data_IF_272413136885
#
_entry.id   IF_272413136885
#
_cell.length_a   1.000
_cell.length_b   1.000
_cell.length_c   1.000
_cell.angle_alpha   90.00
_cell.angle_beta   90.00
_cell.angle_gamma   90.00
#
_symmetry.space_group_name_H-M   'P 1'
#
loop_
_entity.id
_entity.type
_entity.pdbx_description
1 polymer ?
#
# COMPACT_ATOMS: atom_id res chain seq x y z
N UNK A 1 10.62 13.45 18.38
CA UNK A 1 10.22 12.52 19.56
C UNK A 1 11.66 13.36 20.78
N UNK A 2 10.61 13.71 22.02
CA UNK A 2 11.62 14.12 22.71
C UNK A 2 11.23 13.40 24.03
N UNK A 3 12.01 12.36 24.38
CA UNK A 3 11.24 11.75 25.82
C UNK A 3 12.21 11.80 27.29
N UNK A 4 11.63 12.37 28.31
CA UNK A 4 12.11 12.80 29.50
C UNK A 4 12.45 10.89 30.48
N UNK A 5 13.64 10.56 30.28
CA UNK A 5 14.33 9.55 31.17
C UNK A 5 14.76 9.63 32.62
N UNK A 6 14.25 8.76 33.38
CA UNK A 6 14.92 8.84 34.91
C UNK A 6 16.16 8.71 34.33
N UNK A 7 17.38 9.59 34.62
CA UNK A 7 18.74 9.37 34.68
C UNK A 7 19.45 8.11 35.83
N UNK A 8 18.84 7.72 36.72
CA UNK A 8 19.29 6.90 37.64
C UNK A 8 18.31 5.66 37.53
N UNK A 9 17.48 5.28 36.87
CA UNK A 9 16.50 4.23 36.68
C UNK A 9 16.44 3.38 35.35
N UNK A 10 17.08 4.72 34.21
CA UNK A 10 16.45 4.32 32.76
C UNK A 10 15.16 4.22 32.56
N UNK A 11 13.76 4.48 33.38
CA UNK A 11 12.70 4.12 33.39
C UNK A 11 11.85 5.49 32.68
N UNK A 12 10.80 5.08 31.81
CA UNK A 12 10.32 6.46 31.27
C UNK A 12 8.82 6.59 32.20
N UNK A 13 9.01 7.70 32.59
CA UNK A 13 8.59 8.73 33.95
C UNK A 13 6.74 8.93 33.24
N UNK A 14 6.49 9.20 31.72
CA UNK A 14 5.39 9.56 31.49
C UNK A 14 5.71 9.38 29.84
N UNK A 15 4.68 8.23 29.75
CA UNK A 15 4.03 7.94 28.66
C UNK A 15 3.19 7.65 28.62
N UNK A 16 1.65 8.88 28.05
CA UNK A 16 0.69 9.06 27.50
C UNK A 16 1.25 9.24 25.85
N UNK A 17 0.77 8.54 25.17
CA UNK A 17 0.81 8.60 23.45
C UNK A 17 -0.61 8.95 23.16
N UNK A 18 -0.51 10.47 22.59
CA UNK A 18 -1.51 11.03 22.26
C UNK A 18 -0.91 11.10 21.04
N UNK A 19 -1.70 10.24 19.89
CA UNK A 19 -1.13 10.16 18.61
C UNK A 19 -2.00 11.71 18.30
N UNK A 20 -0.47 12.29 17.89
CA UNK A 20 -1.01 13.94 16.78
C UNK A 20 -1.71 13.53 15.71
N UNK A 21 -3.08 13.54 16.11
CA UNK A 21 -3.97 13.17 15.26
C UNK A 21 -4.54 14.23 14.10
N UNK A 22 -3.30 14.66 13.33
CA UNK A 22 -3.40 15.52 12.51
C UNK A 22 -4.68 14.82 11.06
N UNK A 23 -4.73 14.10 11.19
CA UNK A 23 -6.12 13.44 10.45
C UNK A 23 -7.06 14.52 9.31
N UNK A 24 -7.46 15.25 10.86
CA UNK A 24 -8.52 16.17 10.13
C UNK A 24 -7.92 17.08 9.31
N UNK A 25 -6.59 18.08 9.52
CA UNK A 25 -5.73 18.87 9.23
C UNK A 25 -5.76 18.27 7.67
N UNK A 26 -4.68 16.93 8.17
CA UNK A 26 -4.41 16.58 6.11
C UNK A 26 -5.89 16.19 5.61
N UNK A 27 -7.08 15.81 5.71
CA UNK A 27 -8.30 15.39 5.35
C UNK A 27 -8.43 17.09 4.52
N UNK A 28 -8.36 17.73 5.42
CA UNK A 28 -8.83 19.71 4.81
C UNK A 28 -7.48 19.72 4.19
N UNK A 29 -6.64 19.61 3.98
CA UNK A 29 -5.51 20.17 3.63
C UNK A 29 -5.40 19.30 1.89
N UNK A 30 -5.94 17.89 2.18
CA UNK A 30 -6.20 16.87 0.91
C UNK A 30 -7.16 17.48 0.07
N UNK A 31 -8.22 17.85 0.66
CA UNK A 31 -9.89 18.45 -0.23
C UNK A 31 -9.11 19.70 -0.82
N UNK A 32 -8.05 20.40 -0.06
CA UNK A 32 -7.97 22.05 -0.96
C UNK A 32 -6.72 21.52 -1.69
N UNK A 33 -6.44 20.42 -2.06
CA UNK A 33 -5.87 20.09 -2.72
C UNK A 33 -6.22 19.44 -4.10
N UNK A 34 -7.00 18.69 -3.44
CA UNK A 34 -7.83 18.13 -4.36
C UNK A 34 -8.58 18.84 -5.52
N UNK A 35 -9.36 19.61 -5.24
CA UNK A 35 -10.32 20.58 -5.31
C UNK A 35 -9.53 21.76 -6.81
N UNK A 36 -7.99 22.19 -6.33
CA UNK A 36 -7.27 23.20 -6.41
C UNK A 36 -7.05 21.79 -7.96
N UNK A 37 -6.17 21.15 -7.62
CA UNK A 37 -5.86 20.30 -9.07
C UNK A 37 -6.77 19.55 -9.74
N UNK A 38 -8.06 19.35 -9.80
CA UNK A 38 -8.97 18.49 -10.37
C UNK A 38 -8.88 17.43 -10.32
N UNK A 39 -8.17 16.74 -9.16
CA UNK A 39 -8.07 15.16 -9.06
C UNK A 39 -8.82 14.97 -7.64
N UNK A 40 -9.45 13.28 -8.17
CA UNK A 40 -10.34 13.14 -7.11
C UNK A 40 -9.26 11.77 -6.21
N UNK A 41 -9.48 11.94 -5.03
CA UNK A 41 -8.79 11.47 -3.55
C UNK A 41 -9.33 10.27 -3.45
N UNK A 42 -9.01 9.05 -3.58
CA UNK A 42 -9.19 7.67 -3.29
C UNK A 42 -7.70 7.18 -1.89
N UNK A 43 -9.36 7.68 -0.81
CA UNK A 43 -8.28 7.62 0.71
C UNK A 43 -8.68 5.59 0.73
N UNK A 44 -9.70 5.13 0.26
CA UNK A 44 -10.34 3.36 0.90
C UNK A 44 -8.94 2.42 -0.17
N UNK A 45 -7.98 2.19 0.29
CA UNK A 45 -6.94 1.62 -0.29
C UNK A 45 -6.97 0.52 1.11
N UNK A 46 -6.27 -0.85 0.17
CA UNK A 46 -6.18 -1.99 0.98
C UNK A 46 -4.92 -2.71 0.20
N UNK A 47 -3.95 -3.46 1.14
CA UNK A 47 -2.84 -3.88 0.80
C UNK A 47 -3.09 -5.58 -0.06
N UNK A 48 -2.83 -5.69 -1.22
CA UNK A 48 -2.60 -6.65 -2.08
C UNK A 48 -1.36 -7.21 -2.39
N UNK A 49 -1.61 -8.38 -2.43
CA UNK A 49 0.03 -8.97 -2.86
C UNK A 49 -0.42 -9.64 -4.27
N UNK A 50 0.56 -10.05 -5.11
CA UNK A 50 -0.38 -10.74 -6.45
C UNK A 50 1.13 -11.27 -6.97
N UNK A 51 1.23 -12.87 -6.90
CA UNK A 51 1.86 -13.52 -7.27
C UNK A 51 2.31 -14.21 -8.66
N UNK A 52 3.50 -13.73 -9.39
CA UNK A 52 3.28 -14.33 -10.74
C UNK A 52 4.74 -15.51 -10.73
N UNK A 53 4.74 -16.74 -11.77
CA UNK A 53 5.34 -17.57 -12.10
C UNK A 53 6.00 -17.39 -12.82
N UNK A 54 7.02 -18.10 -13.05
CA UNK A 54 7.51 -18.43 -14.52
C UNK A 54 9.25 -19.34 -14.71
N UNK A 55 9.50 -19.39 -15.87
CA UNK A 55 10.96 -20.33 -16.61
C UNK A 55 11.69 -19.73 -15.72
N UNK A 56 11.97 -17.99 -15.99
CA UNK A 56 12.83 -17.20 -15.52
C UNK A 56 12.37 -15.77 -14.91
N UNK A 57 13.23 -15.19 -14.16
CA UNK A 57 12.89 -13.46 -13.43
C UNK A 57 11.82 -12.87 -14.21
N UNK A 58 12.31 -12.97 -15.09
CA UNK A 58 11.56 -12.17 -15.97
C UNK A 58 9.91 -12.62 -16.80
N UNK A 59 10.00 -14.19 -17.05
CA UNK A 59 8.65 -14.58 -17.11
C UNK A 59 7.50 -14.28 -15.84
N UNK A 60 8.55 -14.84 -14.72
CA UNK A 60 7.61 -14.21 -13.54
C UNK A 60 7.05 -13.02 -13.27
N UNK A 61 8.22 -11.87 -13.45
CA UNK A 61 7.80 -10.36 -13.21
C UNK A 61 6.65 -10.34 -14.47
N UNK A 62 6.52 -10.84 -15.45
CA UNK A 62 5.31 -10.62 -16.92
C UNK A 62 4.07 -10.94 -16.73
N UNK A 63 4.36 -12.38 -16.07
CA UNK A 63 3.18 -13.02 -15.66
C UNK A 63 2.41 -12.39 -13.90
N UNK A 64 3.11 -11.60 -13.30
CA UNK A 64 2.61 -11.15 -12.44
C UNK A 64 1.78 -9.86 -12.37
N UNK A 65 2.83 -9.26 -13.64
CA UNK A 65 1.76 -7.92 -13.96
C UNK A 65 0.93 -7.98 -14.83
N UNK A 66 0.23 -9.18 -15.93
CA UNK A 66 -0.61 -9.64 -16.41
C UNK A 66 -1.65 -10.26 -15.55
N UNK A 67 -1.13 -10.71 -14.26
CA UNK A 67 -2.40 -11.12 -13.54
C UNK A 67 -3.08 -9.69 -12.67
N UNK A 68 -2.09 -8.92 -12.32
CA UNK A 68 -2.54 -7.85 -11.64
C UNK A 68 -3.11 -7.08 -12.54
N UNK A 69 -2.78 -6.69 -13.81
CA UNK A 69 -3.93 -5.78 -14.38
C UNK A 69 -4.93 -6.00 -15.62
N UNK A 70 -4.90 -7.68 -15.08
CA UNK A 70 -6.24 -8.38 -15.04
C UNK A 70 -7.11 -8.25 -13.98
N UNK A 71 -6.52 -8.69 -12.57
CA UNK A 71 -7.17 -8.70 -11.60
C UNK A 71 -7.74 -7.46 -11.48
N UNK A 72 -7.28 -5.63 -11.46
CA UNK A 72 -7.57 -4.66 -11.39
C UNK A 72 -8.24 -3.70 -12.37
N UNK A 73 -8.45 -4.47 -13.84
CA UNK A 73 -8.66 -3.85 -14.86
C UNK A 73 -8.47 -2.61 -15.45
N UNK A 74 -7.04 -2.51 -15.41
CA UNK A 74 -6.22 -1.14 -15.36
C UNK A 74 -4.39 -1.45 -16.08
N UNK A 75 -4.29 -0.68 -16.09
CA UNK A 75 -2.80 -0.57 -17.20
C UNK A 75 -1.54 -1.03 -16.21
N UNK A 76 -0.56 -1.64 -17.04
CA UNK A 76 0.39 -2.01 -16.37
C UNK A 76 1.27 -0.96 -15.94
N UNK A 77 1.38 0.06 -16.55
CA UNK A 77 1.65 1.22 -15.92
C UNK A 77 1.49 2.12 -14.87
N UNK A 78 0.19 1.65 -14.48
CA UNK A 78 -1.03 2.29 -12.93
C UNK A 78 -0.45 1.01 -11.77
N UNK A 79 0.10 -0.05 -12.50
CA UNK A 79 0.47 -1.08 -11.41
C UNK A 79 1.83 -1.05 -11.26
N UNK A 80 2.74 -0.47 -11.84
CA UNK A 80 4.03 0.02 -11.97
C UNK A 80 3.93 0.85 -10.88
N UNK A 81 3.04 1.92 -11.01
CA UNK A 81 3.54 3.38 -10.13
C UNK A 81 2.71 2.91 -8.82
N UNK A 82 1.76 1.86 -8.84
CA UNK A 82 1.06 1.59 -7.56
C UNK A 82 2.67 0.94 -6.65
N UNK A 83 3.21 0.14 -7.46
CA UNK A 83 4.39 -0.71 -6.67
C UNK A 83 5.40 0.22 -6.39
N UNK A 84 5.74 1.12 -7.14
CA UNK A 84 6.70 2.32 -6.99
C UNK A 84 6.23 2.95 -5.54
N UNK A 85 4.99 3.67 -5.37
CA UNK A 85 5.20 4.62 -4.25
C UNK A 85 4.28 4.44 -3.25
N UNK A 86 4.00 2.69 -3.69
CA UNK A 86 2.70 2.73 -2.09
C UNK A 86 3.20 0.74 -1.79
N UNK A 87 4.54 0.84 -2.60
CA UNK A 87 5.23 -0.99 -2.17
C UNK A 87 6.27 -1.36 -2.98
N UNK A 88 5.77 -2.13 -3.77
CA UNK A 88 7.18 -3.05 -4.28
C UNK A 88 7.18 -4.07 -5.16
N UNK A 89 8.19 -4.24 -6.10
CA UNK A 89 8.42 -6.00 -6.61
C UNK A 89 9.47 -6.69 -5.61
N UNK A 90 8.77 -7.70 -5.28
CA UNK A 90 9.93 -8.83 -4.89
C UNK A 90 10.23 -9.64 -5.85
N UNK A 91 11.37 -10.31 -5.58
CA UNK A 91 11.92 -11.55 -6.14
C UNK A 91 11.19 -12.92 -4.80
N UNK A 92 10.39 -13.54 -5.07
CA UNK A 92 9.93 -14.60 -3.99
C UNK A 92 10.63 -15.49 -3.82
N UNK A 93 11.19 -16.70 -5.13
CA UNK A 93 11.99 -17.35 -5.10
C UNK A 93 13.21 -17.26 -6.71
N UNK A 94 14.26 -17.92 -6.66
CA UNK A 94 14.61 -18.13 -8.14
C UNK A 94 14.87 -19.26 -8.24
N UNK A 95 14.74 -19.29 -9.72
CA UNK A 95 14.38 -18.73 -10.54
C UNK A 95 13.37 -18.26 -11.41
N UNK A 96 11.99 -18.25 -10.55
CA UNK A 96 10.83 -17.95 -10.90
C UNK A 96 9.63 -17.56 -10.41
N UNK A 97 9.65 -17.14 -9.14
CA UNK A 97 8.71 -16.63 -8.54
C UNK A 97 9.04 -15.14 -8.04
N UNK A 98 7.76 -14.34 -8.66
CA UNK A 98 8.15 -12.31 -8.29
C UNK A 98 6.51 -12.06 -7.57
N UNK A 99 6.69 -11.35 -6.61
CA UNK A 99 5.75 -11.15 -5.95
C UNK A 99 5.36 -9.35 -6.72
N UNK A 100 4.26 -8.80 -6.56
CA UNK A 100 3.68 -7.66 -6.53
C UNK A 100 3.20 -6.65 -5.05
N UNK A 101 3.53 -6.42 -4.36
CA UNK A 101 3.00 -5.62 -3.30
C UNK A 101 2.40 -4.34 -4.18
N UNK A 102 1.22 -3.75 -3.73
CA UNK A 102 0.75 -2.61 -4.18
C UNK A 102 -0.71 -1.93 -3.06
N UNK A 103 -1.03 -1.05 -2.83
CA UNK A 103 -2.47 -0.41 -2.48
C UNK A 103 -2.68 -0.58 -3.34
N UNK A 104 -4.50 -1.26 -3.40
CA UNK A 104 -5.29 -1.48 -4.15
C UNK A 104 -6.65 -0.46 -3.88
N UNK A 105 -7.74 0.07 -4.65
CA UNK A 105 -8.84 0.50 -4.31
C UNK A 105 -9.50 -0.33 -3.69
N UNK A 106 -10.60 -0.24 -2.37
CA UNK A 106 -11.17 -1.11 -1.62
C UNK A 106 -11.97 -1.23 -2.42
N UNK A 107 -13.08 -0.37 -3.58
CA UNK A 107 -14.33 -0.76 -4.41
C UNK A 107 -13.98 -1.77 -5.37
N UNK A 108 -12.23 -1.61 -6.14
CA UNK A 108 -12.19 -2.11 -6.98
C UNK A 108 -12.00 -3.67 -6.72
N UNK A 109 -11.32 -3.95 -5.42
CA UNK A 109 -10.87 -5.60 -4.33
C UNK A 109 -12.59 -5.33 -3.73
N UNK A 110 -13.15 -5.12 -3.39
CA UNK A 110 -14.80 -5.68 -3.21
C UNK A 110 -15.83 -6.31 -4.58
N UNK A 111 -15.55 -5.58 -5.53
CA UNK A 111 -16.12 -6.40 -7.32
C UNK A 111 -15.69 -7.34 -7.66
N UNK A 112 -14.26 -7.60 -7.00
CA UNK A 112 -13.07 -8.72 -7.40
C UNK A 112 -13.59 -9.73 -6.29
N UNK A 113 -14.49 -9.90 -5.14
CA UNK A 113 -14.83 -10.40 -3.88
C UNK A 113 -13.20 -10.75 -2.94
N UNK A 114 -12.41 -9.67 -3.04
CA UNK A 114 -11.50 -9.50 -2.21
C UNK A 114 -11.88 -8.85 -0.35
N UNK A 115 -12.99 -8.09 -0.96
CA UNK A 115 -12.90 -7.06 0.00
C UNK A 115 -12.93 -7.51 1.09
N UNK A 116 -13.47 -8.50 1.88
CA UNK A 116 -13.83 -9.37 3.15
C UNK A 116 -11.96 -9.80 3.60
N UNK A 117 -11.88 -10.04 2.85
CA UNK A 117 -10.23 -10.77 2.94
C UNK A 117 -8.82 -9.39 3.16
N UNK A 118 -9.13 -8.31 2.85
CA UNK A 118 -8.47 -7.07 3.22
C UNK A 118 -8.95 -6.64 4.26
N UNK A 119 -10.08 -7.01 4.61
CA UNK A 119 -10.45 -5.49 5.89
C UNK A 119 -10.17 -6.47 6.71
N UNK A 120 -10.32 -8.00 7.21
CA UNK A 120 -9.40 -8.67 8.24
C UNK A 120 -8.16 -8.45 8.84
N UNK A 121 -6.93 -7.82 8.05
CA UNK A 121 -6.18 -7.34 7.78
C UNK A 121 -5.50 -6.96 9.22
#
# INVERSE_FOLDING_TARGET
MYAAVDPQTNKLLHTKHRPTTTKVLAHAFLTELSEKHDVDVQENMAPIQVVGSGATVNDATQNAFDRATTLLDTSEGEVRARCTFTAGVQIGRLPGVVQLDMLSPLDILEDRGLGDAVQTQ
#
